data_IF_403255303179
#
_entry.id   IF_403255303179
#
_cell.length_a   1.000
_cell.length_b   1.000
_cell.length_c   1.000
_cell.angle_alpha   90.00
_cell.angle_beta   90.00
_cell.angle_gamma   90.00
#
_symmetry.space_group_name_H-M   'P 1'
#
loop_
_entity.id
_entity.type
_entity.pdbx_description
1 polymer ?
#
# COMPACT_ATOMS: atom_id res chain seq x y z
N UNK A 1 -20.22 1.06 27.33
CA UNK A 1 -20.32 1.79 26.06
C UNK A 1 -18.52 1.96 25.80
N UNK A 2 -18.29 0.65 24.77
CA UNK A 2 -17.03 0.36 24.52
C UNK A 2 -16.15 1.91 23.40
N UNK A 3 -16.00 2.86 23.77
CA UNK A 3 -15.69 3.35 22.92
C UNK A 3 -14.78 3.37 21.40
N UNK A 4 -15.49 2.73 20.21
CA UNK A 4 -14.78 2.19 19.21
C UNK A 4 -13.64 3.50 18.43
N UNK A 5 -12.49 2.88 18.32
CA UNK A 5 -11.86 3.61 18.17
C UNK A 5 -11.79 3.70 15.98
N UNK A 6 -12.01 4.24 15.42
CA UNK A 6 -11.88 4.74 14.12
C UNK A 6 -10.90 4.74 13.50
N UNK A 7 -9.95 3.71 12.88
CA UNK A 7 -8.84 4.38 12.55
C UNK A 7 -8.90 4.42 10.65
N UNK A 8 -8.47 5.30 10.45
CA UNK A 8 -8.61 5.29 8.77
C UNK A 8 -6.89 5.38 8.34
N UNK A 9 -6.98 4.56 7.43
CA UNK A 9 -5.15 4.50 6.72
C UNK A 9 -5.01 4.32 5.43
N UNK A 10 -4.10 4.35 4.67
CA UNK A 10 -3.84 4.22 3.49
C UNK A 10 -2.75 2.61 3.18
N UNK A 11 -3.40 1.68 2.29
CA UNK A 11 -2.10 0.87 2.34
C UNK A 11 -1.71 0.73 0.84
N UNK A 12 -0.67 1.00 0.48
CA UNK A 12 0.15 0.95 -0.40
C UNK A 12 1.12 -0.05 -0.73
N UNK A 13 0.70 -0.87 -1.85
CA UNK A 13 1.31 -2.13 -2.47
C UNK A 13 1.50 -2.09 -3.83
N UNK A 14 2.83 -2.64 -3.93
CA UNK A 14 3.41 -2.72 -5.23
C UNK A 14 3.68 -4.08 -5.42
N UNK A 15 3.00 -4.34 -6.78
CA UNK A 15 3.44 -5.88 -7.26
C UNK A 15 3.49 -6.03 -8.96
N UNK A 16 3.79 -7.22 -9.43
CA UNK A 16 3.89 -7.63 -10.35
C UNK A 16 3.31 -8.51 -10.52
N UNK A 17 2.75 -9.06 -12.05
CA UNK A 17 2.88 -10.22 -12.44
C UNK A 17 3.65 -11.21 -12.48
N UNK A 18 3.77 -12.46 -12.01
CA UNK A 18 4.68 -13.93 -12.37
C UNK A 18 4.71 -13.86 -13.67
N UNK A 19 6.14 -14.26 -14.50
CA UNK A 19 6.13 -14.64 -15.65
C UNK A 19 5.51 -16.19 -15.78
N UNK A 20 5.63 -16.96 -14.51
CA UNK A 20 4.79 -18.37 -15.28
C UNK A 20 3.31 -18.29 -14.25
N UNK A 21 2.83 -16.52 -14.21
CA UNK A 21 1.05 -16.78 -13.46
C UNK A 21 1.48 -16.37 -12.00
N UNK A 22 0.51 -15.94 -11.25
CA UNK A 22 0.76 -15.47 -10.05
C UNK A 22 0.99 -14.04 -9.97
N UNK A 23 1.32 -13.37 -8.42
CA UNK A 23 1.39 -11.74 -8.01
C UNK A 23 2.94 -12.34 -7.45
N UNK A 24 3.55 -11.58 -7.36
CA UNK A 24 4.72 -10.94 -6.85
C UNK A 24 4.45 -9.88 -5.95
N UNK A 25 4.28 -9.87 -4.66
CA UNK A 25 4.04 -8.67 -3.82
C UNK A 25 5.84 -8.00 -3.48
N UNK A 26 6.15 -7.14 -4.07
CA UNK A 26 7.78 -6.75 -3.88
C UNK A 26 7.54 -5.94 -2.05
N UNK A 27 6.22 -4.51 -2.11
CA UNK A 27 6.00 -3.65 -1.12
C UNK A 27 4.20 -4.00 -0.77
N UNK A 28 4.71 -3.97 0.64
CA UNK A 28 2.79 -3.98 1.43
C UNK A 28 3.39 -2.64 2.62
N UNK A 29 2.36 -1.60 2.69
CA UNK A 29 3.15 -0.57 3.55
C UNK A 29 1.74 0.00 4.14
N UNK A 30 1.58 0.15 5.32
CA UNK A 30 0.05 1.24 5.28
C UNK A 30 1.14 2.53 5.95
N UNK A 31 0.59 3.47 5.46
CA UNK A 31 0.86 4.86 5.66
C UNK A 31 -0.71 5.76 6.62
N UNK A 32 -0.30 6.64 6.93
CA UNK A 32 -1.53 7.26 8.11
C UNK A 32 -2.13 8.36 6.64
N UNK A 33 -1.59 8.51 5.94
CA UNK A 33 -2.01 9.52 4.99
C UNK A 33 -1.39 9.46 3.48
N UNK A 34 -1.94 9.73 2.26
CA UNK A 34 -1.59 9.58 0.92
C UNK A 34 -0.25 10.63 0.57
N UNK A 35 0.20 11.70 1.58
CA UNK A 35 1.42 12.08 1.47
C UNK A 35 2.74 11.17 1.56
N UNK A 36 2.52 10.81 2.90
CA UNK A 36 3.42 9.90 3.29
C UNK A 36 3.05 8.36 2.05
N UNK A 37 2.30 7.79 1.80
CA UNK A 37 2.12 6.87 0.63
C UNK A 37 3.19 7.73 -0.76
N UNK A 38 2.81 8.65 -1.18
CA UNK A 38 3.26 9.23 -2.23
C UNK A 38 4.71 9.31 -2.24
N UNK A 39 5.22 10.14 -0.68
CA UNK A 39 6.48 10.24 -0.72
C UNK A 39 7.73 8.39 -0.73
N UNK A 40 6.75 7.27 -0.45
CA UNK A 40 7.38 6.11 -0.22
C UNK A 40 7.38 5.96 -1.79
N UNK A 41 6.16 5.84 -2.38
CA UNK A 41 6.41 5.14 -3.68
C UNK A 41 7.59 6.24 -4.61
N UNK A 42 7.71 7.50 -4.36
CA UNK A 42 8.45 8.31 -5.26
C UNK A 42 9.73 7.68 -5.05
N UNK A 43 10.23 7.15 -4.05
CA UNK A 43 11.39 6.74 -3.70
C UNK A 43 11.64 5.26 -3.73
N UNK A 44 10.88 4.53 -4.12
CA UNK A 44 11.12 2.85 -4.36
C UNK A 44 10.49 2.55 -5.66
N UNK A 45 9.64 3.33 -6.46
CA UNK A 45 8.96 3.35 -7.84
C UNK A 45 10.23 2.56 -8.76
N UNK A 46 11.51 3.72 -8.92
CA UNK A 46 12.42 2.89 -9.40
C UNK A 46 12.89 1.77 -9.21
N UNK A 47 13.20 0.92 -8.10
CA UNK A 47 13.43 -0.54 -7.85
C UNK A 47 12.56 -1.25 -8.79
N UNK A 48 11.34 -1.13 -8.79
CA UNK A 48 10.61 -1.76 -9.55
C UNK A 48 9.99 -1.61 -10.88
N UNK A 49 10.18 -1.25 -11.95
CA UNK A 49 9.95 -0.42 -12.83
C UNK A 49 8.95 -1.41 -13.38
N UNK A 50 8.63 -2.61 -13.74
CA UNK A 50 7.92 -3.04 -14.11
C UNK A 50 6.69 -3.76 -13.22
N UNK A 51 6.43 -3.14 -12.30
CA UNK A 51 5.76 -3.37 -11.20
C UNK A 51 4.43 -2.36 -11.38
N UNK A 52 3.41 -2.65 -11.06
CA UNK A 52 1.82 -1.58 -10.54
C UNK A 52 1.53 -1.21 -8.99
N UNK A 53 1.57 -0.25 -9.22
CA UNK A 53 1.77 0.22 -7.66
C UNK A 53 -0.24 0.69 -7.48
N UNK A 54 -0.59 0.07 -6.40
CA UNK A 54 -2.21 0.37 -5.73
C UNK A 54 -2.07 0.56 -4.20
N UNK A 55 -2.86 2.27 -4.70
CA UNK A 55 -3.23 2.66 -3.23
C UNK A 55 -4.71 2.74 -3.40
N UNK A 56 -4.97 1.75 -1.70
CA UNK A 56 -6.33 1.57 -1.01
C UNK A 56 -5.98 2.52 0.06
N UNK A 57 -7.57 2.88 0.07
CA UNK A 57 -7.48 3.59 1.40
C UNK A 57 -8.64 2.55 2.37
N UNK A 58 -8.22 2.39 3.29
CA UNK A 58 -8.42 1.79 4.53
C UNK A 58 -8.93 2.17 5.96
N UNK A 59 -9.83 1.48 6.52
CA UNK A 59 -10.54 2.08 7.45
C UNK A 59 -10.57 0.52 8.85
N UNK A 60 -9.96 0.85 10.06
CA UNK A 60 -9.96 -0.54 11.00
C UNK A 60 -11.33 0.37 12.02
N UNK A 61 -11.86 -0.30 12.78
CA UNK A 61 -12.12 -0.25 13.91
C UNK A 61 -11.85 -1.29 15.13
N UNK A 62 -11.07 -0.72 15.97
CA UNK A 62 -10.93 -0.90 17.46
C UNK A 62 -11.92 -1.04 18.54
#
# INVERSE_FOLDING_TARGET
MLNEKNINFYTLICMEFGVTGGIDIHEEINTGSIDEANAFLSANAPKYPDAFWILKPCHMIL
#
